data_IF_660973786910
#
_entry.id   IF_660973786910
#
_cell.length_a   1.000
_cell.length_b   1.000
_cell.length_c   1.000
_cell.angle_alpha   90.00
_cell.angle_beta   90.00
_cell.angle_gamma   90.00
#
_symmetry.space_group_name_H-M   'P 1'
#
loop_
_entity.id
_entity.type
_entity.pdbx_description
1 polymer ?
#
# COMPACT_ATOMS: atom_id res chain seq x y z
N UNK A 1 -19.58 2.54 13.99
CA UNK A 1 -18.42 1.97 14.11
C UNK A 1 -17.29 2.78 14.20
N UNK A 2 -16.43 2.36 14.54
CA UNK A 2 -14.99 2.83 14.74
C UNK A 2 -13.86 2.21 13.76
N UNK A 3 -13.50 2.71 13.11
CA UNK A 3 -11.90 2.97 12.13
C UNK A 3 -11.04 3.13 12.66
N UNK A 4 -9.66 2.22 12.59
CA UNK A 4 -8.41 2.50 13.16
C UNK A 4 -7.32 2.10 11.88
N UNK A 5 -6.32 2.54 12.10
CA UNK A 5 -5.06 2.15 10.98
C UNK A 5 -4.25 1.78 11.89
N UNK A 6 -4.27 0.23 11.44
CA UNK A 6 -2.83 -0.62 11.43
C UNK A 6 -1.44 -0.16 10.92
N UNK A 7 -1.04 0.45 11.47
CA UNK A 7 0.72 0.80 11.26
C UNK A 7 1.75 0.52 11.32
N UNK A 8 2.35 -0.23 10.27
CA UNK A 8 3.41 -0.69 10.24
C UNK A 8 4.69 -0.55 9.80
N UNK A 9 4.57 0.52 8.82
CA UNK A 9 5.74 0.96 8.14
C UNK A 9 5.90 2.70 8.50
N UNK A 10 7.20 3.64 8.52
CA UNK A 10 6.92 5.16 8.23
C UNK A 10 8.38 5.53 7.98
N UNK A 11 8.40 6.99 7.65
CA UNK A 11 9.41 7.66 6.88
C UNK A 11 9.57 6.84 5.68
N UNK A 12 8.98 6.56 5.03
CA UNK A 12 9.63 5.87 3.61
C UNK A 12 9.09 7.21 2.75
N UNK A 13 9.37 7.25 1.44
CA UNK A 13 9.03 8.25 0.41
C UNK A 13 9.02 7.53 -1.04
N UNK A 14 8.03 7.90 -2.00
CA UNK A 14 7.32 7.68 -2.84
C UNK A 14 8.49 8.78 -4.01
N UNK A 15 8.75 8.90 -5.17
CA UNK A 15 9.28 9.68 -5.73
C UNK A 15 7.87 10.23 -6.66
N UNK A 16 8.43 11.49 -7.55
CA UNK A 16 7.13 12.48 -7.75
C UNK A 16 7.26 11.47 -9.14
N UNK A 17 8.47 11.10 -9.87
CA UNK A 17 8.52 10.29 -11.40
C UNK A 17 7.51 8.73 -11.14
N UNK A 18 7.30 8.34 -10.20
CA UNK A 18 6.70 7.30 -9.53
C UNK A 18 5.24 7.27 -9.24
N UNK A 19 5.06 8.40 -8.42
CA UNK A 19 3.25 8.74 -8.37
C UNK A 19 2.42 9.18 -9.36
N UNK A 20 3.46 10.19 -10.48
CA UNK A 20 2.52 10.81 -11.21
C UNK A 20 2.88 10.61 -12.70
N UNK A 21 3.84 9.75 -13.18
CA UNK A 21 4.83 9.24 -14.01
C UNK A 21 3.55 8.37 -15.05
N UNK A 22 2.71 7.46 -14.41
CA UNK A 22 1.98 6.83 -15.65
C UNK A 22 1.58 7.14 -16.74
N UNK A 23 0.87 8.29 -17.43
CA UNK A 23 0.54 8.58 -18.16
C UNK A 23 1.30 9.80 -19.27
N UNK A 24 1.92 10.77 -18.44
CA UNK A 24 2.82 11.80 -19.29
C UNK A 24 4.50 10.79 -19.13
N UNK A 25 4.76 10.13 -19.04
CA UNK A 25 5.97 9.26 -18.26
C UNK A 25 6.89 9.49 -17.63
N UNK A 26 7.75 9.29 -16.92
CA UNK A 26 8.16 9.51 -15.28
C UNK A 26 9.53 10.30 -15.55
N UNK A 27 9.88 10.44 -16.77
CA UNK A 27 11.14 11.16 -17.40
C UNK A 27 10.57 12.87 -17.24
N UNK A 28 8.94 13.06 -17.33
CA UNK A 28 8.59 14.35 -17.47
C UNK A 28 8.39 15.00 -15.79
N UNK A 29 8.57 13.99 -14.82
CA UNK A 29 9.17 14.59 -13.73
C UNK A 29 9.84 14.71 -12.63
N UNK A 30 10.72 15.51 -11.46
CA UNK A 30 11.90 15.22 -10.86
C UNK A 30 11.73 14.39 -9.52
N UNK A 31 12.87 13.62 -9.73
CA UNK A 31 13.10 12.52 -9.14
C UNK A 31 13.97 12.65 -7.67
N UNK A 32 13.97 13.85 -7.23
CA UNK A 32 14.86 14.54 -6.21
C UNK A 32 13.29 14.79 -5.51
N UNK A 33 11.94 15.04 -5.93
CA UNK A 33 10.61 15.53 -4.97
C UNK A 33 10.42 14.35 -4.89
N UNK A 34 10.05 14.02 -3.24
CA UNK A 34 9.71 12.54 -3.01
C UNK A 34 8.60 13.26 -2.02
N UNK A 35 7.26 12.51 -1.95
CA UNK A 35 6.34 12.43 -0.99
C UNK A 35 6.48 11.36 0.35
N UNK A 36 6.03 11.89 1.56
CA UNK A 36 5.78 10.81 2.31
C UNK A 36 5.64 9.66 2.17
N UNK A 37 6.22 8.76 2.79
CA UNK A 37 5.77 7.40 2.64
C UNK A 37 5.54 6.35 3.82
N UNK A 38 4.59 5.88 4.23
CA UNK A 38 4.27 4.43 5.05
C UNK A 38 3.86 3.41 4.30
N UNK A 39 3.55 2.30 5.74
CA UNK A 39 2.13 1.41 5.23
C UNK A 39 1.50 1.06 6.84
N UNK A 40 0.23 1.42 6.46
CA UNK A 40 -0.85 1.22 6.95
C UNK A 40 -1.95 0.43 6.21
N UNK A 41 -2.33 -0.73 6.97
CA UNK A 41 -4.10 -0.91 6.65
C UNK A 41 -5.19 -0.78 7.80
N UNK A 42 -6.05 -0.87 7.72
CA UNK A 42 -7.79 -0.54 8.44
C UNK A 42 -8.16 -1.62 8.42
N UNK A 43 -9.05 -1.52 10.22
CA UNK A 43 -9.22 -2.22 10.99
C UNK A 43 -10.62 -1.39 11.19
N UNK A 44 -12.31 -1.87 10.59
CA UNK A 44 -13.67 -1.47 11.27
C UNK A 44 -13.78 -2.35 12.05
N UNK A 45 -14.24 -1.74 13.39
CA UNK A 45 -15.02 -2.44 14.34
C UNK A 45 -16.57 -1.74 14.30
N UNK A 46 -17.44 -2.31 13.94
CA UNK A 46 -19.02 -2.36 14.09
C UNK A 46 -19.20 -2.31 15.23
N UNK A 47 -18.79 -3.40 16.32
CA UNK A 47 -19.38 -3.52 17.53
C UNK A 47 -19.81 -5.41 17.78
N UNK A 48 -20.44 -5.06 16.29
CA UNK A 48 -21.20 -6.45 16.22
C UNK A 48 -19.33 -7.64 15.65
N UNK A 49 -19.05 -6.92 14.66
CA UNK A 49 -17.55 -7.70 14.27
C UNK A 49 -16.57 -6.64 13.98
N UNK A 50 -15.41 -7.28 13.65
CA UNK A 50 -14.23 -6.67 13.45
C UNK A 50 -13.81 -7.46 12.03
N UNK A 51 -13.82 -6.56 11.15
CA UNK A 51 -13.61 -6.54 9.99
C UNK A 51 -12.00 -5.94 9.49
N UNK A 52 -11.04 -6.45 8.72
CA UNK A 52 -9.91 -5.91 8.14
C UNK A 52 -9.82 -5.44 7.01
N UNK A 53 -9.37 -4.49 6.37
CA UNK A 53 -9.59 -4.43 4.98
C UNK A 53 -7.75 -3.78 4.86
N UNK A 54 -7.37 -4.75 3.84
CA UNK A 54 -5.88 -6.00 3.99
C UNK A 54 -5.05 -6.12 5.15
N UNK A 55 -4.21 -7.25 5.12
CA UNK A 55 -3.66 -7.61 5.64
C UNK A 55 -2.01 -7.30 5.79
N UNK A 56 -1.44 -5.84 5.36
CA UNK A 56 0.14 -5.95 5.97
C UNK A 56 1.41 -6.84 4.84
N UNK A 57 2.24 -6.76 5.41
CA UNK A 57 3.14 -7.24 4.28
C UNK A 57 3.50 -8.89 5.34
N UNK A 58 4.47 -9.57 4.35
CA UNK A 58 4.57 -11.28 5.32
C UNK A 58 5.37 -10.92 6.69
N UNK A 59 5.22 -11.51 7.66
CA UNK A 59 6.12 -11.61 8.42
C UNK A 59 7.74 -12.28 7.82
N UNK A 60 8.21 -11.35 8.66
CA UNK A 60 9.72 -11.15 8.48
C UNK A 60 10.43 -10.86 6.93
N UNK A 61 9.70 -10.10 6.55
CA UNK A 61 9.85 -9.08 5.15
C UNK A 61 10.89 -8.16 5.65
N UNK A 62 11.94 -8.18 5.31
CA UNK A 62 12.95 -7.34 5.40
C UNK A 62 12.74 -5.76 5.05
N UNK A 63 13.42 -4.57 5.58
CA UNK A 63 13.41 -3.53 5.51
C UNK A 63 13.84 -2.97 3.97
N UNK A 64 13.58 -2.59 2.76
CA UNK A 64 14.58 -2.17 2.17
C UNK A 64 15.62 -0.88 2.22
N UNK A 65 16.95 -1.08 1.59
CA UNK A 65 18.13 0.05 1.79
C UNK A 65 17.96 1.03 0.84
N UNK A 66 17.46 2.26 1.29
CA UNK A 66 16.88 3.05 -0.14
C UNK A 66 18.37 3.72 -0.65
N UNK A 67 18.43 4.28 -1.69
CA UNK A 67 19.64 5.55 -2.11
C UNK A 67 18.81 6.47 -3.17
N UNK A 68 19.69 7.31 -3.62
CA UNK A 68 19.80 8.69 -4.09
C UNK A 68 18.86 8.19 -5.46
N UNK A 69 18.90 6.85 -5.90
CA UNK A 69 17.96 6.75 -7.20
C UNK A 69 16.66 5.62 -7.02
N UNK A 70 16.98 5.55 -6.05
CA UNK A 70 15.39 4.46 -5.21
C UNK A 70 13.96 5.39 -5.80
N UNK A 71 13.01 5.03 -6.86
CA UNK A 71 11.94 5.49 -6.65
C UNK A 71 10.87 5.69 -5.68
N UNK A 72 11.13 5.01 -4.90
CA UNK A 72 10.28 4.35 -3.40
C UNK A 72 11.29 3.85 -2.60
N UNK A 73 10.59 3.75 -1.39
CA UNK A 73 11.00 3.38 -0.17
C UNK A 73 9.91 3.20 0.77
N UNK A 74 9.18 2.48 1.46
CA UNK A 74 8.35 1.60 1.72
C UNK A 74 8.57 1.91 2.96
N UNK A 75 9.31 2.49 3.86
CA UNK A 75 9.48 3.00 4.69
C UNK A 75 10.53 1.85 6.29
N UNK A 76 11.10 2.59 7.10
CA UNK A 76 11.69 1.75 8.75
C UNK A 76 10.42 0.79 9.36
N UNK A 77 10.29 -0.28 9.55
CA UNK A 77 9.39 -1.31 10.43
C UNK A 77 9.61 -0.31 11.66
N UNK A 78 7.98 -0.41 12.23
CA UNK A 78 7.45 0.03 13.23
C UNK A 78 7.73 -1.15 14.21
N UNK A 79 6.65 -2.10 13.74
CA UNK A 79 6.77 -3.55 14.17
C UNK A 79 6.05 -4.56 13.34
N UNK A 80 5.92 -5.84 13.30
CA UNK A 80 5.20 -6.80 12.30
C UNK A 80 4.09 -6.03 12.47
N UNK A 81 3.02 -6.45 11.23
CA UNK A 81 1.63 -6.20 11.00
C UNK A 81 1.16 -6.27 12.24
N UNK A 82 0.94 -7.95 12.65
CA UNK A 82 0.63 -8.74 13.65
C UNK A 82 0.63 -7.94 15.16
N UNK A 83 2.09 -7.44 15.62
CA UNK A 83 2.27 -6.66 16.42
C UNK A 83 1.83 -5.15 16.22
N UNK A 84 1.54 -4.53 15.29
CA UNK A 84 0.64 -3.57 15.43
C UNK A 84 -0.35 -3.54 15.42
N UNK A 85 -1.50 -4.95 14.77
CA UNK A 85 -2.58 -5.35 14.72
C UNK A 85 -2.90 -5.40 16.48
N UNK A 86 -2.31 -6.44 17.47
CA UNK A 86 -2.60 -6.79 18.59
C UNK A 86 -2.17 -5.24 19.29
N UNK A 87 -1.78 -4.65 19.31
CA UNK A 87 -1.58 -2.88 19.94
C UNK A 87 -2.83 -2.32 19.51
N UNK A 88 -3.64 -2.48 18.46
CA UNK A 88 -5.03 -1.82 18.46
C UNK A 88 -6.03 -2.70 20.07
N UNK A 89 -5.41 -3.55 20.49
CA UNK A 89 -6.72 -4.44 21.47
C UNK A 89 -7.25 -5.56 21.22
N UNK A 90 -7.49 -6.02 19.56
CA UNK A 90 -7.89 -7.43 19.33
C UNK A 90 -6.75 -8.51 19.35
N UNK A 91 -7.71 -9.46 18.82
CA UNK A 91 -6.81 -11.15 18.41
C UNK A 91 -7.52 -11.00 17.20
N UNK A 92 -6.44 -12.44 16.45
CA UNK A 92 -6.81 -12.77 15.26
C UNK A 92 -7.93 -13.42 15.04
N UNK A 93 -8.63 -14.23 16.06
CA UNK A 93 -9.69 -14.99 16.12
C UNK A 93 -10.50 -14.10 16.21
N UNK A 94 -10.64 -13.18 16.96
CA UNK A 94 -12.02 -11.99 16.76
C UNK A 94 -12.04 -11.47 15.21
N UNK A 95 -11.73 -11.37 14.35
CA UNK A 95 -11.43 -11.26 13.04
C UNK A 95 -12.78 -12.09 11.82
N UNK A 96 -13.84 -11.37 11.69
CA UNK A 96 -14.71 -11.94 10.99
C UNK A 96 -14.30 -12.38 9.55
N UNK A 97 -14.17 -11.22 9.08
CA UNK A 97 -14.34 -11.02 7.76
C UNK A 97 -12.49 -9.81 7.06
N UNK A 98 -12.05 -10.56 6.12
CA UNK A 98 -10.99 -9.42 5.34
C UNK A 98 -11.80 -9.49 3.99
N UNK A 99 -11.60 -7.98 3.92
CA UNK A 99 -11.96 -7.59 2.59
C UNK A 99 -10.74 -6.76 1.78
N UNK A 100 -10.22 -7.92 1.07
CA UNK A 100 -8.57 -7.66 0.43
C UNK A 100 -8.81 -6.78 -0.46
N UNK A 101 -8.24 -5.80 -1.44
CA UNK A 101 -8.41 -4.57 -1.90
C UNK A 101 -7.85 -5.39 -3.39
N UNK A 102 -6.66 -6.07 -3.19
CA UNK A 102 -6.28 -6.51 -4.18
C UNK A 102 -4.68 -7.37 -3.93
N UNK A 103 -4.42 -8.01 -4.71
CA UNK A 103 -3.30 -9.59 -4.57
C UNK A 103 -1.82 -9.08 -3.66
N UNK A 104 -1.19 -7.87 -3.80
CA UNK A 104 -0.10 -7.63 -3.52
C UNK A 104 0.24 -8.00 -1.89
N UNK A 105 1.69 -7.77 -1.95
CA UNK A 105 2.41 -8.85 -1.32
C UNK A 105 1.77 -7.89 0.26
N UNK A 106 1.88 -6.32 -0.26
CA UNK A 106 2.03 -5.56 1.35
C UNK A 106 0.11 -5.07 1.72
N UNK A 107 -0.66 -6.20 0.75
CA UNK A 107 -2.17 -5.64 1.26
C UNK A 107 -2.31 -7.59 1.92
N UNK A 108 -1.77 -8.60 0.95
CA UNK A 108 -2.33 -9.92 1.32
C UNK A 108 -1.60 -10.88 2.45
N UNK A 109 0.02 -10.12 3.23
CA UNK A 109 0.65 -10.75 3.65
C UNK A 109 0.46 -11.80 4.60
N UNK A 110 -0.21 -11.19 5.57
CA UNK A 110 -1.18 -11.84 6.93
C UNK A 110 -2.20 -12.91 6.55
N UNK A 111 -2.97 -13.04 5.72
CA UNK A 111 -4.50 -13.47 5.51
C UNK A 111 -4.20 -14.91 5.71
N UNK A 112 -3.45 -15.92 6.53
CA UNK A 112 -2.97 -17.06 7.05
C UNK A 112 -3.01 -17.00 7.94
N UNK A 113 -2.47 -15.51 8.98
CA UNK A 113 -3.09 -15.52 10.20
C UNK A 113 -4.30 -15.23 11.25
N UNK A 114 -5.14 -15.25 10.40
CA UNK A 114 -7.03 -14.78 10.46
C UNK A 114 -7.58 -16.31 10.40
N UNK A 115 -7.38 -17.19 11.21
CA UNK A 115 -8.01 -18.34 10.86
C UNK A 115 -9.48 -18.66 10.50
N UNK A 116 -10.18 -17.50 11.53
CA UNK A 116 -11.33 -17.45 11.55
C UNK A 116 -12.27 -16.45 10.19
N UNK A 117 -11.32 -16.13 9.27
CA UNK A 117 -11.73 -14.73 8.83
C UNK A 117 -12.32 -15.11 7.47
N UNK A 118 -13.45 -14.58 6.87
CA UNK A 118 -13.98 -15.28 5.35
C UNK A 118 -13.08 -13.64 4.76
N UNK A 119 -12.55 -14.19 3.81
CA UNK A 119 -11.80 -13.20 2.78
C UNK A 119 -12.34 -12.99 1.62
N UNK A 120 -12.98 -11.99 1.55
CA UNK A 120 -13.73 -11.58 0.45
C UNK A 120 -12.79 -10.35 -0.14
N UNK A 121 -12.82 -11.30 -2.06
CA UNK A 121 -11.77 -10.50 -2.84
C UNK A 121 -12.47 -10.51 -4.03
N UNK A 122 -12.04 -9.87 -5.07
CA UNK A 122 -12.73 -9.31 -6.60
C UNK A 122 -12.50 -10.56 -7.31
N UNK A 123 -13.04 -11.79 -7.78
CA UNK A 123 -13.25 -12.63 -8.50
C UNK A 123 -12.12 -12.71 -9.21
N UNK A 124 -11.78 -12.14 -9.84
CA UNK A 124 -10.64 -11.75 -11.32
C UNK A 124 -9.34 -11.67 -10.63
N UNK A 125 -9.29 -11.84 -8.88
CA UNK A 125 -8.00 -11.71 -8.05
C UNK A 125 -7.58 -13.10 -7.56
N UNK A 126 -8.49 -13.97 -7.56
CA UNK A 126 -8.67 -15.22 -6.80
C UNK A 126 -7.84 -16.41 -7.34
N UNK A 127 -7.19 -16.14 -8.60
CA UNK A 127 -6.22 -16.98 -8.92
C UNK A 127 -4.77 -16.92 -8.52
N UNK A 128 -4.35 -15.44 -8.25
CA UNK A 128 -3.28 -14.93 -8.01
C UNK A 128 -2.64 -16.01 -6.63
N UNK A 129 -1.34 -16.07 -7.10
CA UNK A 129 -0.69 -16.75 -5.86
C UNK A 129 -0.58 -16.81 -4.76
N UNK A 130 -0.47 -15.56 -4.50
CA UNK A 130 -0.96 -14.95 -3.16
C UNK A 130 -2.20 -15.89 -2.00
N UNK A 131 -2.86 -15.93 -3.32
CA UNK A 131 -4.38 -16.40 -2.21
C UNK A 131 -4.29 -17.86 -2.71
N UNK A 132 -3.22 -18.79 -3.40
CA UNK A 132 -3.29 -20.04 -3.49
C UNK A 132 -3.36 -20.99 -1.92
N UNK A 133 -4.09 -22.03 -1.61
CA UNK A 133 -4.29 -22.89 -0.75
C UNK A 133 -5.18 -21.98 0.57
N UNK A 134 -6.01 -21.16 -0.02
CA UNK A 134 -6.72 -20.75 1.52
C UNK A 134 -8.11 -21.15 1.14
N UNK A 135 -8.70 -21.96 2.29
CA UNK A 135 -9.76 -22.14 2.10
C UNK A 135 -11.50 -21.38 2.24
N UNK A 136 -10.88 -20.50 2.90
CA UNK A 136 -12.06 -19.65 3.11
C UNK A 136 -12.27 -17.84 2.07
N UNK A 137 -12.06 -18.07 1.08
CA UNK A 137 -12.11 -17.18 -0.01
C UNK A 137 -13.06 -17.35 -0.43
N UNK A 138 -13.61 -16.15 -0.31
CA UNK A 138 -15.36 -15.69 -0.68
C UNK A 138 -15.17 -14.85 -2.14
N UNK A 139 -15.23 -15.08 -3.24
CA UNK A 139 -15.11 -14.54 -4.43
C UNK A 139 -16.13 -13.82 -4.60
N UNK A 140 -15.87 -11.99 -4.99
CA UNK A 140 -16.95 -11.12 -4.86
C UNK A 140 -17.04 -10.32 -6.39
N UNK A 141 -18.38 -10.69 -6.71
CA UNK A 141 -18.52 -10.49 -8.52
C UNK A 141 -19.71 -8.95 -8.67
N UNK A 142 -19.77 -8.36 -7.67
CA UNK A 142 -20.18 -6.66 -7.44
C UNK A 142 -21.43 -7.10 -8.09
N UNK A 143 -22.49 -7.67 -7.92
CA UNK A 143 -23.79 -7.73 -8.07
C UNK A 143 -24.80 -7.01 -7.29
N UNK A 144 -24.74 -5.95 -6.84
CA UNK A 144 -25.59 -5.14 -5.96
C UNK A 144 -26.09 -3.82 -6.46
N UNK A 145 -25.53 -3.89 -7.61
CA UNK A 145 -26.36 -2.54 -8.83
C UNK A 145 -24.73 -1.66 -8.56
N UNK A 146 -25.60 -0.34 -9.07
CA UNK A 146 -24.71 1.07 -8.71
C UNK A 146 -24.54 1.30 -7.34
N UNK A 147 -23.58 2.51 -6.90
CA UNK A 147 -23.78 3.17 -5.61
C UNK A 147 -23.11 4.50 -5.91
N UNK A 148 -23.79 5.55 -6.10
CA UNK A 148 -23.72 6.88 -6.38
C UNK A 148 -22.82 6.55 -8.16
N UNK A 149 -22.21 7.02 -8.08
CA UNK A 149 -21.19 6.99 -9.80
C UNK A 149 -20.40 5.51 -10.05
N UNK A 150 -20.28 4.75 -9.20
CA UNK A 150 -20.02 3.34 -9.37
C UNK A 150 -20.59 2.64 -9.68
N UNK A 151 -20.63 1.68 -11.09
CA UNK A 151 -21.51 0.80 -10.93
C UNK A 151 -21.93 -0.05 -10.82
N UNK A 152 -20.14 -0.77 -10.31
CA UNK A 152 -20.32 -2.54 -9.92
C UNK A 152 -20.20 -2.50 -8.06
N UNK A 153 -20.87 -2.26 -7.50
CA UNK A 153 -20.46 -2.87 -6.20
C UNK A 153 -21.56 -4.04 -5.06
N UNK A 154 -20.89 -3.98 -4.38
CA UNK A 154 -21.32 -5.50 -3.18
C UNK A 154 -21.20 -5.10 -1.84
N UNK A 155 -22.27 -5.02 -1.74
CA UNK A 155 -22.58 -4.98 0.18
C UNK A 155 -22.06 -6.01 1.12
N UNK A 156 -21.20 -5.42 1.94
CA UNK A 156 -20.23 -6.70 2.74
C UNK A 156 -21.12 -6.69 4.07
N UNK A 157 -21.75 -5.43 4.70
CA UNK A 157 -22.56 -5.27 5.93
C UNK A 157 -23.42 -3.68 5.86
N UNK A 158 -24.23 -3.95 6.39
CA UNK A 158 -24.41 -2.24 6.57
C UNK A 158 -23.84 -1.41 6.77
N UNK A 159 -23.77 -0.21 6.55
CA UNK A 159 -22.49 0.87 5.86
C UNK A 159 -21.65 0.65 5.41
N UNK A 160 -21.02 -0.94 5.06
CA UNK A 160 -19.64 -1.23 4.45
C UNK A 160 -19.54 -2.02 3.29
N UNK A 161 -19.00 -2.05 2.16
CA UNK A 161 -19.34 -2.14 1.00
C UNK A 161 -17.71 -1.55 -0.44
N UNK A 162 -17.84 -2.98 -0.76
CA UNK A 162 -16.89 -3.05 -2.03
C UNK A 162 -17.41 -2.70 -3.52
N UNK A 163 -16.17 -1.85 -3.97
CA UNK A 163 -16.39 -1.04 -5.07
C UNK A 163 -15.28 -1.76 -5.85
N UNK A 164 -16.19 -2.19 -7.01
CA UNK A 164 -14.68 -2.59 -8.14
C UNK A 164 -14.25 -1.64 -8.62
N UNK A 165 -12.43 -1.58 -8.58
CA UNK A 165 -12.03 -0.31 -8.77
C UNK A 165 -10.85 -0.69 -9.64
N UNK A 166 -10.63 -1.24 -10.43
CA UNK A 166 -10.56 -1.81 -12.20
C UNK A 166 -9.04 -0.94 -11.74
N UNK A 167 -7.59 -1.23 -12.25
CA UNK A 167 -6.61 -0.29 -12.76
C UNK A 167 -5.05 -0.73 -12.49
N UNK A 168 -4.61 -0.26 -10.80
CA UNK A 168 -3.61 -1.21 -10.15
C UNK A 168 -3.37 -2.20 -10.59
N UNK A 169 -4.38 -3.42 -10.33
CA UNK A 169 -4.97 -4.47 -10.98
C UNK A 169 -5.74 -4.56 -11.61
N UNK A 170 -6.22 -6.07 -12.28
CA UNK A 170 -7.29 -6.17 -12.98
C UNK A 170 -8.44 -6.38 -11.55
N UNK A 171 -7.91 -6.85 -10.38
CA UNK A 171 -9.31 -6.73 -9.69
C UNK A 171 -9.31 -5.86 -8.02
N UNK A 172 -8.65 -4.95 -8.48
CA UNK A 172 -8.31 -3.75 -7.26
C UNK A 172 -9.74 -3.28 -7.29
N UNK A 173 -9.93 -3.12 -5.57
CA UNK A 173 -11.57 -2.75 -5.42
C UNK A 173 -11.51 -1.86 -4.11
N UNK A 174 -12.09 -1.20 -4.42
CA UNK A 174 -12.25 -0.45 -3.14
C UNK A 174 -13.77 -0.38 -1.92
N UNK A 175 -12.83 -0.11 -0.36
CA UNK A 175 -13.61 -0.22 0.48
C UNK A 175 -14.45 0.94 1.07
N UNK A 176 -15.62 1.19 1.19
CA UNK A 176 -16.70 2.13 1.53
C UNK A 176 -17.05 2.05 2.60
N UNK A 177 -16.89 2.78 3.89
CA UNK A 177 -17.46 2.88 4.73
C UNK A 177 -18.54 3.75 5.57
N UNK A 178 -19.83 4.16 5.41
CA UNK A 178 -20.57 4.85 5.78
C UNK A 178 -20.32 5.18 7.40
N UNK A 179 -20.09 6.19 7.97
CA UNK A 179 -20.39 6.54 9.49
C UNK A 179 -20.07 7.68 9.75
N UNK A 180 -21.28 8.08 10.44
CA UNK A 180 -21.81 9.58 11.33
C UNK A 180 -21.71 10.62 10.09
N UNK A 181 -22.14 10.56 8.79
CA UNK A 181 -22.76 11.16 7.52
C UNK A 181 -21.61 11.45 6.93
N UNK A 182 -20.28 10.89 7.05
CA UNK A 182 -19.06 10.87 5.75
C UNK A 182 -19.11 9.19 5.56
N UNK A 183 -18.17 9.57 4.44
CA UNK A 183 -17.72 8.38 3.48
C UNK A 183 -16.06 7.95 3.79
N UNK A 184 -15.63 6.97 4.41
CA UNK A 184 -14.49 6.64 4.33
C UNK A 184 -13.74 5.60 3.62
N UNK A 185 -13.03 6.00 2.68
CA UNK A 185 -12.51 5.27 1.33
C UNK A 185 -11.42 5.12 1.59
N UNK A 186 -11.05 3.49 1.97
CA UNK A 186 -10.24 2.74 2.14
C UNK A 186 -9.85 2.00 0.19
N UNK A 187 -8.93 3.12 -0.12
CA UNK A 187 -8.79 2.74 -1.60
C UNK A 187 -7.97 1.88 -2.46
N UNK A 188 -7.10 1.18 -1.10
CA UNK A 188 -5.79 0.04 -2.01
C UNK A 188 -4.58 1.16 -2.45
N UNK A 189 -5.01 0.71 -4.05
CA UNK A 189 -3.88 2.03 -4.30
C UNK A 189 -3.89 2.31 -5.41
N UNK A 190 -5.13 2.86 -5.52
CA UNK A 190 -5.56 3.51 -6.59
C UNK A 190 -4.67 4.73 -6.61
N UNK A 191 -3.88 5.78 -5.87
CA UNK A 191 -2.99 6.52 -5.36
C UNK A 191 -2.03 6.32 -4.66
N UNK A 192 -0.82 7.03 -4.39
CA UNK A 192 0.11 6.12 -3.77
C UNK A 192 0.63 7.24 -3.16
N UNK A 193 0.12 8.63 -2.90
CA UNK A 193 0.06 10.08 -2.31
C UNK A 193 -1.26 10.75 -2.27
N UNK A 194 -1.80 11.56 -1.63
CA UNK A 194 -2.84 12.37 -1.80
C UNK A 194 -2.90 13.27 -2.82
N UNK A 195 -1.24 13.72 -2.64
CA UNK A 195 -1.16 14.70 -4.28
C UNK A 195 -1.57 14.40 -5.48
N UNK A 196 -0.96 13.10 -5.62
CA UNK A 196 -1.15 11.86 -6.55
C UNK A 196 -3.31 12.43 -7.24
N UNK A 197 -4.18 12.77 -6.01
CA UNK A 197 -5.06 12.32 -6.54
C UNK A 197 -5.76 14.18 -6.57
N UNK A 198 -5.41 15.34 -5.80
CA UNK A 198 -4.74 16.53 -6.11
C UNK A 198 -4.55 17.15 -7.15
N UNK A 199 -3.85 16.39 -8.57
CA UNK A 199 -3.17 16.55 -9.88
C UNK A 199 -3.73 15.65 -10.32
N UNK A 200 -4.79 14.74 -10.15
CA UNK A 200 -5.59 13.76 -11.47
C UNK A 200 -4.33 13.40 -11.43
N UNK A 201 -3.36 12.30 -11.03
CA UNK A 201 -1.71 11.77 -11.84
C UNK A 201 -2.11 10.22 -11.60
N UNK A 202 -1.57 9.68 -12.62
CA UNK A 202 -1.53 8.38 -12.31
C UNK A 202 -0.05 7.74 -11.66
N UNK A 203 -0.12 6.87 -10.75
CA UNK A 203 1.25 6.19 -10.35
C UNK A 203 1.87 5.64 -12.14
N UNK A 204 2.91 4.91 -11.96
CA UNK A 204 3.13 4.39 -13.32
C UNK A 204 2.87 2.90 -12.53
N UNK A 205 2.76 2.21 -11.72
CA UNK A 205 1.97 0.84 -11.25
C UNK A 205 0.07 0.66 -11.64
N UNK A 206 0.52 0.15 -12.74
CA UNK A 206 -1.18 -0.64 -13.45
C UNK A 206 -1.08 -1.72 -14.07
N UNK A 207 -1.85 -2.44 -14.09
CA UNK A 207 -1.92 -3.61 -15.01
C UNK A 207 -2.46 -3.16 -16.09
N UNK A 208 -3.75 -2.16 -16.18
CA UNK A 208 -4.81 -1.53 -17.22
C UNK A 208 -4.63 -0.02 -16.36
N UNK A 209 -3.70 0.78 -17.86
CA UNK A 209 -4.30 2.25 -17.90
C UNK A 209 -5.24 2.75 -17.66
N UNK A 210 -5.96 2.49 -18.72
CA UNK A 210 -7.40 2.96 -19.14
C UNK A 210 -8.30 3.36 -17.93
N UNK A 211 -8.30 1.65 -17.45
CA UNK A 211 -9.00 1.11 -16.02
C UNK A 211 -8.53 2.12 -15.22
N UNK A 212 -6.91 2.70 -15.01
CA UNK A 212 -6.57 3.24 -13.53
C UNK A 212 -7.33 4.47 -13.67
N UNK A 213 -7.31 5.37 -15.07
CA UNK A 213 -7.63 6.37 -15.41
C UNK A 213 -9.41 6.39 -15.16
N UNK A 214 -9.87 5.77 -15.82
CA UNK A 214 -11.41 5.66 -15.36
C UNK A 214 -11.79 5.48 -13.88
N UNK A 215 -10.77 4.54 -12.95
CA UNK A 215 -11.27 4.29 -11.63
C UNK A 215 -10.93 5.63 -11.20
N UNK A 216 -9.98 6.59 -11.31
CA UNK A 216 -9.10 7.59 -10.61
C UNK A 216 -10.19 8.64 -10.83
N UNK A 217 -10.87 8.98 -12.05
CA UNK A 217 -12.28 10.25 -12.68
C UNK A 217 -13.34 9.95 -11.79
N UNK A 218 -13.73 8.25 -11.23
CA UNK A 218 -14.81 7.93 -10.76
C UNK A 218 -14.59 8.52 -9.57
N UNK A 219 -13.60 8.14 -8.64
CA UNK A 219 -12.86 8.14 -7.62
C UNK A 219 -13.19 10.15 -7.17
N UNK A 220 -12.14 10.49 -8.03
CA UNK A 220 -12.17 12.20 -8.44
C UNK A 220 -13.44 12.51 -8.13
N UNK A 221 -15.05 12.27 -8.64
CA UNK A 221 -16.06 12.64 -8.83
C UNK A 221 -16.87 12.13 -7.75
N UNK A 222 -16.87 11.36 -6.94
CA UNK A 222 -16.87 10.76 -5.96
C UNK A 222 -16.73 11.50 -4.72
N UNK A 223 -15.77 12.09 -4.63
CA UNK A 223 -15.05 12.81 -3.43
C UNK A 223 -15.67 14.24 -3.28
N UNK A 224 -15.95 15.13 -5.23
CA UNK A 224 -16.84 15.88 -4.79
C UNK A 224 -18.13 16.22 -4.75
N UNK A 225 -18.69 14.86 -4.88
CA UNK A 225 -20.29 15.26 -4.23
C UNK A 225 -20.57 14.60 -3.00
N UNK A 226 -19.82 14.01 -1.98
CA UNK A 226 -19.62 12.88 -1.45
C UNK A 226 -18.74 13.64 0.16
N UNK A 227 -19.04 13.84 0.92
CA UNK A 227 -17.84 14.15 2.02
C UNK A 227 -17.51 12.88 2.35
N UNK A 228 -15.80 12.80 1.90
CA UNK A 228 -15.17 11.91 1.99
C UNK A 228 -14.13 12.07 2.81
N UNK A 229 -13.09 10.72 3.61
CA UNK A 229 -12.27 10.52 4.16
C UNK A 229 -11.19 9.82 3.24
N UNK A 230 -10.45 10.27 2.72
CA UNK A 230 -9.61 9.74 1.85
C UNK A 230 -8.46 8.92 2.61
N UNK A 231 -8.31 7.31 2.82
CA UNK A 231 -7.73 6.89 3.26
C UNK A 231 -6.78 5.96 2.51
N UNK A 232 -5.35 6.52 2.35
CA UNK A 232 -4.59 5.30 1.94
C UNK A 232 -3.70 4.29 1.96
N UNK A 233 -2.91 3.44 1.90
CA UNK A 233 -2.10 2.85 2.50
C UNK A 233 -0.67 2.97 2.24
N UNK A 234 -0.17 3.71 1.12
CA UNK A 234 1.09 4.04 1.40
C UNK A 234 1.91 5.42 1.79
N UNK A 235 1.08 6.54 2.55
CA UNK A 235 1.19 7.59 2.44
C UNK A 235 0.57 7.98 3.92
N UNK A 236 1.24 8.62 4.59
CA UNK A 236 0.89 8.96 6.52
C UNK A 236 -0.81 9.53 5.99
N UNK A 237 -0.75 10.62 5.59
CA UNK A 237 -1.90 11.27 5.03
C UNK A 237 -3.57 10.58 4.76
N UNK A 238 -3.50 9.24 4.78
CA UNK A 238 -4.25 7.47 4.94
C UNK A 238 -4.55 7.91 6.38
N UNK A 239 -4.04 7.76 7.19
CA UNK A 239 -4.16 7.68 8.84
C UNK A 239 -4.15 9.18 9.57
N UNK A 240 -3.77 10.16 8.87
CA UNK A 240 -3.75 11.67 9.00
C UNK A 240 -5.18 11.87 8.92
N UNK A 241 -5.55 11.43 7.80
CA UNK A 241 -7.33 12.01 7.20
C UNK A 241 -8.16 11.25 8.45
N UNK A 242 -8.05 9.99 8.57
CA UNK A 242 -8.95 9.15 9.25
C UNK A 242 -9.08 10.15 10.95
N UNK A 243 -7.58 10.60 11.44
CA UNK A 243 -7.77 10.39 12.75
C UNK A 243 -8.22 12.07 12.96
N UNK A 244 -7.97 12.84 11.93
CA UNK A 244 -8.93 14.22 11.99
C UNK A 244 -10.25 14.14 11.32
N UNK A 245 -10.33 13.04 10.70
CA UNK A 245 -12.06 13.12 9.80
C UNK A 245 -11.60 14.15 8.90
N UNK A 246 -10.64 14.46 8.31
CA UNK A 246 -10.48 15.12 7.26
C UNK A 246 -10.85 14.88 5.83
N UNK A 247 -12.06 15.50 5.46
CA UNK A 247 -12.99 15.79 4.52
C UNK A 247 -12.32 16.07 3.38
N UNK A 248 -12.35 15.65 2.53
CA UNK A 248 -11.00 16.24 0.89
C UNK A 248 -12.00 17.30 0.16
N UNK A 249 -10.85 17.88 0.25
CA UNK A 249 -11.39 19.19 -1.09
C UNK A 249 -10.49 19.33 -2.31
N UNK A 250 -10.87 18.92 -3.34
CA UNK A 250 -10.03 18.92 -4.73
C UNK A 250 -9.91 20.19 -5.43
N UNK A 251 -10.33 21.56 -4.33
CA UNK A 251 -10.43 22.61 -5.35
C UNK A 251 -9.21 23.38 -4.18
N UNK A 252 -9.40 22.79 -3.10
CA UNK A 252 -8.71 23.23 -1.82
C UNK A 252 -7.56 22.86 -0.82
N UNK A 253 -6.24 21.91 -1.96
CA UNK A 253 -5.31 20.90 -1.60
C UNK A 253 -4.98 21.30 -0.60
N UNK A 254 -4.72 20.10 0.79
CA UNK A 254 -3.24 20.27 1.82
C UNK A 254 -2.09 20.34 1.46
N UNK A 255 -1.29 21.59 1.96
CA UNK A 255 -0.58 21.74 1.30
C UNK A 255 0.64 20.82 1.92
N UNK A 256 1.62 20.32 0.60
CA UNK A 256 2.53 19.11 0.94
C UNK A 256 3.80 19.13 1.70
N UNK A 257 3.93 18.14 2.30
CA UNK A 257 4.81 17.89 3.08
C UNK A 257 5.43 16.96 2.51
N UNK A 258 6.82 17.28 1.89
CA UNK A 258 7.62 16.09 1.24
C UNK A 258 8.97 16.05 2.37
N UNK A 259 8.76 14.32 1.98
CA UNK A 259 9.95 13.43 2.58
C UNK A 259 11.26 14.40 2.74
N UNK A 260 11.74 14.03 4.29
CA UNK A 260 13.00 14.53 4.94
C UNK A 260 13.95 13.25 4.85
N UNK A 261 14.86 13.38 3.54
CA UNK A 261 15.55 11.61 3.20
C UNK A 261 16.69 12.40 3.17
N UNK A 262 17.81 11.52 4.68
CA UNK A 262 19.43 12.30 4.47
C UNK A 262 19.55 10.45 3.89
N UNK A 263 20.18 11.03 2.50
CA UNK A 263 21.13 9.44 2.39
C UNK A 263 22.96 9.43 2.54
N UNK A 264 23.07 10.95 3.16
CA UNK A 264 24.93 10.71 3.66
C UNK A 264 24.83 9.50 5.03
N UNK A 265 24.18 9.50 5.61
CA UNK A 265 24.44 8.29 6.68
C UNK A 265 24.75 6.58 5.93
N UNK A 266 24.23 6.64 5.20
CA UNK A 266 24.11 5.50 3.98
C UNK A 266 25.95 5.62 2.79
N UNK A 267 25.93 6.70 2.94
CA UNK A 267 27.09 7.11 1.59
C UNK A 267 27.91 6.52 2.72
N UNK A 268 28.72 6.74 3.90
CA UNK A 268 29.16 6.32 5.21
C UNK A 268 29.75 4.99 5.31
N UNK A 269 28.48 3.75 4.98
CA UNK A 269 28.43 2.68 5.79
C UNK A 269 29.10 1.77 4.80
N UNK A 270 29.39 1.66 3.69
CA UNK A 270 30.21 1.09 2.71
C UNK A 270 29.24 -0.62 2.38
N UNK A 271 28.18 0.01 2.49
CA UNK A 271 27.25 -1.23 2.09
C UNK A 271 26.38 -1.42 0.65
N UNK A 272 26.12 -2.33 0.53
CA UNK A 272 25.72 -2.55 -0.56
C UNK A 272 24.60 -3.84 -1.30
N UNK A 273 23.39 -2.81 -2.00
CA UNK A 273 22.19 -4.02 -2.19
C UNK A 273 21.86 -4.32 -3.57
N UNK A 274 21.27 -5.71 -3.49
CA UNK A 274 21.47 -6.46 -4.40
C UNK A 274 19.82 -5.71 -5.41
N UNK A 275 20.02 -5.49 -6.34
CA UNK A 275 19.13 -4.72 -7.22
C UNK A 275 17.93 -5.77 -7.49
N UNK A 276 18.35 -7.14 -7.81
CA UNK A 276 17.33 -7.71 -7.89
C UNK A 276 16.40 -8.44 -6.73
N UNK A 277 16.86 -8.50 -5.38
CA UNK A 277 16.35 -8.98 -4.01
C UNK A 277 16.60 -8.41 -3.04
N UNK A 278 16.78 -7.39 -2.67
CA UNK A 278 17.25 -6.26 -1.80
C UNK A 278 18.20 -6.51 -0.69
N UNK A 279 18.92 -8.13 -0.63
CA UNK A 279 20.30 -8.39 -0.09
C UNK A 279 21.06 -7.50 -0.10
N UNK A 280 21.41 -6.99 1.43
CA UNK A 280 22.22 -6.20 1.91
C UNK A 280 23.41 -6.56 2.32
N UNK A 281 24.66 -6.69 1.65
CA UNK A 281 26.01 -6.80 2.02
C UNK A 281 26.37 -5.21 3.45
N UNK A 282 26.43 -5.97 4.21
CA UNK A 282 27.29 -4.90 5.27
C UNK A 282 28.35 -5.63 5.65
N UNK A 283 29.50 -4.87 5.66
CA UNK A 283 30.85 -4.93 6.03
C UNK A 283 31.26 -5.46 7.46
N UNK A 284 30.25 -4.80 7.98
CA UNK A 284 30.07 -4.79 9.48
C UNK A 284 29.85 -6.95 9.95
N UNK A 285 28.70 -7.05 9.19
CA UNK A 285 28.77 -8.38 9.36
C UNK A 285 29.44 -9.87 8.44
N UNK A 286 30.20 -9.09 8.13
CA UNK A 286 31.38 -9.57 7.13
C UNK A 286 32.47 -9.89 7.22
N UNK A 287 33.02 -9.42 8.68
CA UNK A 287 34.20 -9.08 9.50
C UNK A 287 35.02 -7.77 8.52
N UNK A 288 34.72 -7.12 8.44
CA UNK A 288 35.04 -5.68 7.86
C UNK A 288 35.60 -5.84 6.49
N UNK A 289 34.84 -6.42 6.04
CA UNK A 289 35.59 -6.75 4.57
C UNK A 289 34.98 -5.63 3.20
N UNK A 290 35.48 -4.85 2.47
CA UNK A 290 35.07 -3.82 2.32
C UNK A 290 33.95 -4.88 0.31
N UNK A 291 32.99 -4.33 0.29
CA UNK A 291 32.27 -4.96 -0.83
C UNK A 291 32.98 -4.76 -2.83
N UNK A 292 34.13 -4.03 -2.45
CA UNK A 292 34.83 -3.59 -3.61
C UNK A 292 35.98 -5.13 -3.43
N UNK A 293 36.23 -4.90 -1.99
CA UNK A 293 37.30 -6.08 -2.11
C UNK A 293 36.61 -7.58 -2.45
N UNK A 294 35.83 -7.84 -2.51
CA UNK A 294 35.13 -9.60 -2.21
C UNK A 294 35.56 -10.29 -4.00
N UNK A 295 35.95 -11.12 -4.22
CA UNK A 295 36.10 -11.42 -4.96
C UNK A 295 35.21 -11.20 -6.60
N UNK A 296 35.78 -11.31 -7.26
CA UNK A 296 34.94 -10.53 -8.97
C UNK A 296 33.90 -12.10 -8.97
N UNK A 297 34.33 -13.79 -8.60
CA UNK A 297 33.69 -14.21 -8.72
C UNK A 297 32.16 -14.76 -7.94
N UNK A 298 32.09 -13.54 -6.92
CA UNK A 298 31.19 -13.84 -5.68
C UNK A 298 29.93 -13.41 -6.34
N UNK A 299 28.45 -13.68 -5.66
CA UNK A 299 27.33 -13.72 -5.70
C UNK A 299 26.48 -13.89 -4.86
N UNK A 300 25.20 -12.94 -5.26
CA UNK A 300 24.35 -12.66 -3.80
C UNK A 300 23.98 -13.99 -2.87
N UNK A 301 24.13 -14.10 -2.00
CA UNK A 301 23.90 -14.78 -1.27
C UNK A 301 22.47 -15.88 -1.25
N UNK A 302 21.74 -15.03 -1.92
CA UNK A 302 19.99 -14.90 -1.59
C UNK A 302 19.85 -15.44 -2.82
N UNK A 303 20.16 -14.49 -3.91
CA UNK A 303 19.33 -15.06 -5.16
C UNK A 303 20.22 -15.32 -6.21
N UNK A 304 22.14 -15.44 -5.78
CA UNK A 304 23.12 -16.19 -7.06
C UNK A 304 23.33 -14.96 -7.90
N UNK A 305 22.75 -13.82 -7.90
CA UNK A 305 22.92 -12.93 -8.82
C UNK A 305 24.78 -12.12 -8.43
N UNK A 306 25.08 -11.62 -9.86
CA UNK A 306 27.01 -11.51 -9.73
C UNK A 306 27.00 -9.93 -9.50
N UNK A 307 28.47 -9.76 -8.54
CA UNK A 307 28.68 -8.46 -7.68
C UNK A 307 28.18 -7.23 -8.52
N UNK A 308 27.78 -7.41 -10.41
CA UNK A 308 27.33 -6.05 -10.71
C UNK A 308 26.10 -5.53 -10.59
N UNK A 309 25.35 -6.46 -10.16
CA UNK A 309 23.76 -6.47 -9.38
C UNK A 309 23.72 -5.85 -8.19
N UNK A 310 24.66 -5.56 -7.65
CA UNK A 310 24.75 -4.53 -6.45
C UNK A 310 25.17 -2.92 -6.49
N UNK A 311 24.29 -2.16 -6.09
CA UNK A 311 24.53 -0.88 -5.87
C UNK A 311 25.19 -0.22 -4.14
N UNK A 312 25.72 0.74 -4.53
CA UNK A 312 26.02 1.03 -2.95
C UNK A 312 24.72 1.84 -2.60
N UNK A 313 24.61 1.66 -1.37
CA UNK A 313 23.53 1.77 -0.21
C UNK A 313 24.03 3.22 0.21
#
# INVERSE_FOLDING_TARGET
MEIKAVKFRKDGFYSQPFVFGGEEGPQNFDPAIRYRGSLQNYLIDTRDEVILVDTGLPAGTPEEVPNETSPLYTGKDICSYMDAFAALGYKPDQVTKILLTHKHGDHSGELRSFPNAKIYVNADECSAAELQGLANIVPVSFTDGAYFNFPETQIIAPGIRMIKAKGHTNGNSIVIVENDGLFYMIHGDITYVDEALYENKLSIVYEDKDAARETLDRVREFIRNQPTVYCGTHTPQGYENLEAKHVMDLDNPVPTVLADVDFTAQKASGKYVCSICGYVYDPAEHDGVAFEDLPDDWKCPRCKQPKEKFNKA
#
